data_IF_175537655084
#
_entry.id   IF_175537655084
#
_cell.length_a   1.000
_cell.length_b   1.000
_cell.length_c   1.000
_cell.angle_alpha   90.00
_cell.angle_beta   90.00
_cell.angle_gamma   90.00
#
_symmetry.space_group_name_H-M   'P 1'
#
loop_
_entity.id
_entity.type
_entity.pdbx_description
1 polymer ?
#
# COMPACT_ATOMS: atom_id res chain seq x y z
N UNK A 1 -26.16 64.66 26.61
CA UNK A 1 -27.43 64.94 26.82
C UNK A 1 -28.29 65.54 25.34
N UNK A 2 -29.26 64.79 25.71
CA UNK A 2 -30.51 65.00 24.39
C UNK A 2 -30.01 65.05 23.19
N UNK A 3 -31.07 64.60 22.39
CA UNK A 3 -31.80 64.47 22.34
C UNK A 3 -32.96 63.60 20.88
N UNK A 4 -33.64 62.43 21.08
CA UNK A 4 -34.77 62.02 20.33
C UNK A 4 -35.42 63.00 19.16
N UNK A 5 -35.78 62.14 18.15
CA UNK A 5 -37.02 62.06 17.32
C UNK A 5 -36.97 62.34 16.11
N UNK A 6 -37.85 61.19 14.92
CA UNK A 6 -38.78 60.53 15.12
C UNK A 6 -39.51 60.49 13.76
N UNK A 7 -40.64 59.57 13.24
CA UNK A 7 -41.14 59.20 12.29
C UNK A 7 -40.80 58.82 11.01
N UNK A 8 -40.70 57.97 10.41
CA UNK A 8 -42.20 57.03 10.50
C UNK A 8 -43.47 57.33 9.09
N UNK A 9 -43.68 55.88 8.75
CA UNK A 9 -44.20 55.60 7.21
C UNK A 9 -44.31 56.37 5.87
N UNK A 10 -44.73 55.46 4.63
CA UNK A 10 -45.45 54.01 4.35
C UNK A 10 -45.51 54.16 2.49
N UNK A 11 -45.20 53.23 2.21
CA UNK A 11 -46.09 52.72 1.37
C UNK A 11 -45.38 52.74 -0.03
N UNK A 12 -44.98 51.92 -0.82
CA UNK A 12 -45.22 50.67 -1.69
C UNK A 12 -46.50 51.47 -2.40
N UNK A 13 -45.98 51.04 -4.12
CA UNK A 13 -46.28 50.22 -4.67
C UNK A 13 -45.70 50.75 -6.57
N UNK A 14 -44.75 49.84 -7.23
CA UNK A 14 -44.82 49.58 -8.23
C UNK A 14 -44.90 50.15 -9.90
N UNK A 15 -44.62 50.05 -10.88
CA UNK A 15 -44.30 49.02 -11.41
C UNK A 15 -43.29 49.72 -13.25
N UNK A 16 -42.71 49.34 -13.70
CA UNK A 16 -41.89 49.25 -15.07
C UNK A 16 -40.43 48.88 -15.50
N UNK A 17 -40.25 47.97 -15.80
CA UNK A 17 -40.11 47.18 -16.66
C UNK A 17 -39.11 47.55 -17.84
N UNK A 18 -38.29 46.33 -18.40
CA UNK A 18 -36.61 45.42 -17.76
C UNK A 18 -35.77 45.65 -18.48
N UNK A 19 -34.69 45.70 -17.50
CA UNK A 19 -33.44 45.87 -18.37
C UNK A 19 -32.88 44.15 -18.25
N UNK A 20 -32.17 44.50 -19.47
CA UNK A 20 -31.43 43.19 -20.08
C UNK A 20 -30.38 42.70 -19.22
N UNK A 21 -30.30 41.51 -18.84
CA UNK A 21 -29.36 41.16 -18.22
C UNK A 21 -28.72 39.97 -18.46
N UNK A 22 -27.21 40.48 -18.90
CA UNK A 22 -26.29 39.49 -19.25
C UNK A 22 -25.87 38.12 -18.59
N UNK A 23 -25.98 37.39 -18.93
CA UNK A 23 -25.95 36.01 -17.97
C UNK A 23 -24.24 36.06 -18.09
N UNK A 24 -23.66 36.66 -16.68
CA UNK A 24 -21.89 36.09 -16.40
C UNK A 24 -21.98 34.70 -16.12
N UNK A 25 -20.35 34.07 -17.17
CA UNK A 25 -20.06 33.28 -17.23
C UNK A 25 -19.62 32.24 -15.81
N UNK A 26 -20.30 31.34 -15.41
CA UNK A 26 -20.51 30.17 -14.43
C UNK A 26 -19.21 30.08 -14.20
N UNK A 27 -18.16 30.07 -13.14
CA UNK A 27 -17.48 29.10 -12.93
C UNK A 27 -17.47 27.85 -13.20
N UNK A 28 -16.99 27.46 -14.45
CA UNK A 28 -16.13 25.55 -14.76
C UNK A 28 -14.97 25.68 -13.51
N UNK A 29 -15.39 24.97 -12.03
CA UNK A 29 -14.31 24.39 -11.78
C UNK A 29 -13.98 23.08 -12.73
N UNK A 30 -12.62 23.17 -13.07
CA UNK A 30 -12.12 22.35 -13.75
C UNK A 30 -11.76 21.10 -12.93
N UNK A 31 -12.25 19.69 -13.62
CA UNK A 31 -11.89 18.88 -12.67
C UNK A 31 -10.74 18.61 -11.89
N UNK A 32 -10.02 18.63 -10.99
CA UNK A 32 -8.78 18.39 -10.25
C UNK A 32 -9.34 16.47 -9.67
N UNK A 33 -10.65 15.94 -9.77
CA UNK A 33 -11.16 14.76 -9.36
C UNK A 33 -10.57 13.65 -10.55
N UNK A 34 -10.54 13.88 -11.70
CA UNK A 34 -10.13 12.61 -13.16
C UNK A 34 -8.71 12.36 -12.76
N UNK A 35 -7.64 13.47 -12.36
CA UNK A 35 -6.59 13.14 -12.54
C UNK A 35 -5.97 12.03 -11.34
N UNK A 36 -6.63 12.13 -10.27
CA UNK A 36 -6.68 11.49 -9.07
C UNK A 36 -7.04 9.83 -9.51
N UNK A 37 -7.66 9.90 -9.73
CA UNK A 37 -8.62 8.50 -10.40
C UNK A 37 -7.77 8.13 -11.28
N UNK A 38 -7.61 8.38 -12.46
CA UNK A 38 -6.85 7.97 -13.43
C UNK A 38 -5.30 7.62 -13.05
N UNK A 39 -4.73 8.66 -12.30
CA UNK A 39 -3.39 8.16 -11.56
C UNK A 39 -3.87 6.39 -10.86
N UNK A 40 -4.76 6.66 -9.64
CA UNK A 40 -5.06 5.54 -9.40
C UNK A 40 -5.14 4.06 -10.21
N UNK A 41 -5.84 4.02 -10.94
CA UNK A 41 -6.33 3.30 -11.87
C UNK A 41 -5.18 2.58 -12.78
N UNK A 42 -4.05 3.62 -13.33
CA UNK A 42 -2.84 3.44 -13.45
C UNK A 42 -1.82 2.38 -12.79
N UNK A 43 -1.61 3.26 -11.40
CA UNK A 43 -1.12 2.73 -10.63
C UNK A 43 -1.55 0.94 -10.00
N UNK A 44 -2.89 0.38 -10.00
CA UNK A 44 -3.45 -0.44 -10.04
C UNK A 44 -3.83 -1.42 -11.44
N UNK A 45 -2.53 -1.24 -12.21
CA UNK A 45 -2.23 -1.91 -13.74
C UNK A 45 -0.88 -1.69 -14.11
N UNK A 46 0.23 -1.16 -13.07
CA UNK A 46 1.57 -1.06 -13.21
C UNK A 46 2.19 -2.39 -13.55
N UNK A 47 3.30 -2.59 -13.74
CA UNK A 47 4.11 -3.53 -13.61
C UNK A 47 4.72 -3.93 -12.55
N UNK A 48 4.89 -3.28 -11.45
CA UNK A 48 4.91 -3.78 -9.98
C UNK A 48 3.97 -4.62 -9.57
N UNK A 49 2.56 -3.84 -10.12
CA UNK A 49 1.10 -4.66 -9.61
C UNK A 49 1.24 -6.17 -10.29
N UNK A 50 1.78 -5.80 -11.70
CA UNK A 50 1.55 -7.49 -12.32
C UNK A 50 2.24 -8.32 -11.50
N UNK A 51 3.35 -7.66 -11.32
CA UNK A 51 4.44 -8.70 -10.68
C UNK A 51 4.16 -9.00 -9.44
N UNK A 52 3.56 -8.15 -8.54
CA UNK A 52 2.42 -9.02 -7.24
C UNK A 52 1.77 -10.10 -7.74
N UNK A 53 0.89 -9.84 -8.23
CA UNK A 53 -0.43 -10.84 -9.21
C UNK A 53 0.67 -12.07 -9.13
N UNK A 54 1.62 -12.22 -10.34
CA UNK A 54 2.81 -13.12 -10.80
C UNK A 54 3.15 -13.85 -8.99
N UNK A 55 3.22 -13.24 -8.28
CA UNK A 55 3.85 -13.76 -7.68
C UNK A 55 3.25 -14.51 -6.50
N UNK A 56 2.22 -13.30 -6.39
CA UNK A 56 0.84 -14.35 -5.66
C UNK A 56 0.35 -15.66 -5.95
N UNK A 57 0.06 -15.70 -7.26
CA UNK A 57 -0.15 -17.27 -8.28
C UNK A 57 0.89 -17.99 -7.89
N UNK A 58 2.13 -17.59 -8.21
CA UNK A 58 3.62 -18.67 -8.17
C UNK A 58 3.48 -19.77 -6.25
N UNK A 59 3.23 -18.16 -5.40
CA UNK A 59 3.21 -18.63 -3.68
C UNK A 59 1.60 -19.62 -3.52
N UNK A 60 0.31 -19.39 -4.64
CA UNK A 60 -0.46 -19.84 -4.13
C UNK A 60 -0.79 -21.68 -4.49
N UNK A 61 0.29 -21.27 -5.66
CA UNK A 61 0.73 -23.10 -5.98
C UNK A 61 1.25 -23.61 -5.49
N UNK A 62 2.42 -23.23 -4.60
CA UNK A 62 3.65 -23.95 -3.81
C UNK A 62 2.82 -23.88 -2.41
N UNK A 63 2.70 -23.09 -1.46
CA UNK A 63 2.25 -23.04 -0.13
C UNK A 63 1.12 -23.97 -0.01
N UNK A 64 1.42 -25.13 1.39
CA UNK A 64 0.08 -25.47 1.92
C UNK A 64 -1.10 -24.40 1.88
N UNK A 65 -2.23 -25.07 2.60
CA UNK A 65 -3.66 -24.64 2.62
C UNK A 65 -3.77 -23.66 3.83
N UNK A 66 -2.12 -23.79 4.45
CA UNK A 66 -3.09 -22.82 5.81
C UNK A 66 -2.12 -21.75 5.93
N UNK A 67 -1.55 -21.29 4.51
CA UNK A 67 -1.49 -19.90 4.16
C UNK A 67 -2.43 -19.54 3.51
N UNK A 68 -2.73 -17.92 2.84
CA UNK A 68 -3.31 -17.23 2.18
C UNK A 68 -2.20 -16.06 2.24
N UNK A 69 -2.43 -15.91 0.51
CA UNK A 69 -1.81 -14.81 0.09
C UNK A 69 -2.68 -13.75 -0.58
N UNK A 70 -2.32 -12.64 -0.85
CA UNK A 70 -3.28 -11.84 -0.24
C UNK A 70 -2.01 -10.55 -1.53
N UNK A 71 -2.77 -10.69 -2.60
CA UNK A 71 -1.82 -9.75 -3.49
C UNK A 71 -2.53 -8.41 -3.54
N UNK A 72 -1.56 -6.90 -3.79
CA UNK A 72 -2.42 -5.59 -3.79
C UNK A 72 -3.09 -5.11 -2.41
N UNK A 73 -2.86 -5.64 -1.05
CA UNK A 73 -3.56 -5.29 -0.10
C UNK A 73 -3.62 -3.67 -0.48
N UNK A 74 -4.62 -2.69 0.40
CA UNK A 74 -4.32 -1.62 0.97
C UNK A 74 -4.40 -1.76 2.24
N UNK A 75 -3.71 -0.62 2.60
CA UNK A 75 -3.78 -0.52 4.51
C UNK A 75 -4.53 0.80 4.61
N UNK A 76 -5.29 0.35 5.82
CA UNK A 76 -6.17 1.29 6.32
C UNK A 76 -5.50 2.38 7.38
N UNK A 77 -4.14 3.49 6.39
CA UNK A 77 -3.82 4.46 6.75
C UNK A 77 -4.12 5.78 5.56
N UNK A 78 -5.70 5.33 4.95
CA UNK A 78 -5.90 6.41 4.41
C UNK A 78 -4.60 6.47 3.18
N UNK A 79 -4.01 6.30 3.10
CA UNK A 79 -2.62 6.16 1.89
C UNK A 79 -3.29 5.57 0.35
N UNK A 80 -2.71 6.35 -0.83
CA UNK A 80 -2.93 5.86 -2.40
C UNK A 80 -1.98 4.69 -2.63
N UNK A 81 -1.25 4.22 -2.00
CA UNK A 81 -0.04 3.13 -2.17
C UNK A 81 -0.81 1.98 -1.46
N UNK A 82 -0.65 1.09 -2.29
CA UNK A 82 -1.08 -0.69 -1.65
C UNK A 82 0.47 -1.40 -1.88
N UNK A 83 0.19 -2.28 -0.27
CA UNK A 83 1.11 -3.32 0.14
C UNK A 83 1.23 -4.32 -1.44
N UNK A 84 2.19 -4.55 -2.34
CA UNK A 84 2.04 -5.43 -3.15
C UNK A 84 1.99 -6.60 -3.36
N UNK A 85 2.47 -7.89 -1.52
CA UNK A 85 2.07 -9.23 -1.72
C UNK A 85 1.66 -8.72 0.19
N UNK A 86 1.15 -9.76 0.60
CA UNK A 86 1.25 -10.06 1.95
C UNK A 86 0.93 -11.53 2.51
N UNK A 87 1.90 -12.61 2.63
CA UNK A 87 1.11 -13.73 3.08
C UNK A 87 0.88 -13.94 4.53
N UNK A 88 -0.38 -14.48 4.80
CA UNK A 88 -0.82 -14.84 5.75
C UNK A 88 -0.40 -16.32 6.10
N UNK A 89 0.21 -16.37 7.54
CA UNK A 89 0.54 -17.77 7.62
C UNK A 89 0.62 -18.13 9.43
N UNK A 90 0.54 -19.82 9.60
CA UNK A 90 0.91 -20.27 10.47
C UNK A 90 1.65 -18.91 11.59
N UNK A 91 2.71 -18.78 11.32
CA UNK A 91 3.92 -17.72 11.80
C UNK A 91 3.82 -16.47 11.91
N UNK A 92 2.90 -16.04 11.55
CA UNK A 92 2.21 -14.33 11.67
C UNK A 92 2.35 -14.13 10.26
N UNK A 93 2.95 -12.95 9.92
CA UNK A 93 2.42 -12.44 8.05
C UNK A 93 4.06 -12.13 7.92
N UNK A 94 3.91 -12.42 6.77
CA UNK A 94 5.19 -11.62 5.42
C UNK A 94 4.90 -10.81 4.84
N UNK A 95 5.56 -9.69 4.85
CA UNK A 95 5.07 -8.75 3.62
C UNK A 95 6.25 -8.68 2.70
N UNK A 96 6.06 -8.90 1.56
CA UNK A 96 7.07 -9.19 0.51
C UNK A 96 7.14 -7.52 -0.69
N UNK A 97 8.01 -7.39 -0.39
CA UNK A 97 8.68 -6.44 -1.81
C UNK A 97 9.15 -6.90 -3.10
N UNK A 98 8.36 -7.58 -4.04
CA UNK A 98 8.97 -8.24 -4.90
C UNK A 98 9.77 -7.68 -6.23
N UNK A 99 11.04 -7.94 -6.78
CA UNK A 99 12.11 -7.03 -7.52
C UNK A 99 12.12 -7.94 -8.71
N UNK A 100 12.09 -8.00 -10.04
CA UNK A 100 12.04 -8.79 -10.97
C UNK A 100 12.91 -7.65 -12.13
N UNK A 101 14.23 -7.21 -11.50
CA UNK A 101 15.37 -7.11 -12.16
C UNK A 101 16.09 -7.76 -12.35
N UNK A 102 16.72 -8.13 -13.63
CA UNK A 102 18.02 -8.88 -14.09
C UNK A 102 19.45 -8.80 -13.88
N UNK A 103 19.94 -9.45 -13.43
CA UNK A 103 21.57 -9.22 -12.88
C UNK A 103 21.91 -8.82 -11.95
N UNK A 104 23.00 -8.49 -11.20
CA UNK A 104 23.08 -8.33 -9.87
C UNK A 104 23.05 -6.98 -9.41
N UNK A 105 21.69 -7.22 -8.22
CA UNK A 105 21.96 -6.30 -6.94
C UNK A 105 22.77 -6.06 -5.61
N UNK A 106 23.16 -5.21 -6.21
CA UNK A 106 23.92 -4.55 -4.33
C UNK A 106 23.27 -3.63 -3.86
N UNK A 107 23.17 -3.87 -2.10
CA UNK A 107 22.53 -2.57 -1.71
C UNK A 107 23.77 -1.92 -0.29
N UNK A 108 23.74 -0.82 -0.54
CA UNK A 108 24.72 -0.29 0.35
C UNK A 108 24.07 1.09 1.20
N UNK A 109 24.09 1.30 2.32
CA UNK A 109 23.06 1.89 3.35
C UNK A 109 21.76 1.87 3.19
N UNK A 110 21.27 0.92 2.61
CA UNK A 110 19.81 0.97 1.87
C UNK A 110 19.39 1.76 0.79
N UNK A 111 20.80 2.20 -0.19
CA UNK A 111 20.33 2.37 -0.88
C UNK A 111 20.86 1.24 -2.03
N UNK A 112 19.83 1.17 -3.19
CA UNK A 112 20.09 -0.45 -4.00
C UNK A 112 20.39 0.74 -5.70
N UNK A 113 21.50 -0.36 -6.08
CA UNK A 113 22.16 -0.76 -7.29
C UNK A 113 21.92 -1.88 -8.24
N UNK A 114 21.57 -1.64 -9.32
CA UNK A 114 21.46 -2.45 -10.35
C UNK A 114 23.34 -2.71 -10.93
N UNK A 115 23.90 -3.72 -10.96
CA UNK A 115 25.04 -3.61 -11.62
C UNK A 115 24.65 -4.84 -13.17
N UNK A 116 25.26 -4.30 -14.45
CA UNK A 116 25.00 -4.38 -15.78
C UNK A 116 26.66 -4.89 -15.87
N UNK A 117 26.34 -5.17 -17.30
CA UNK A 117 27.69 -5.49 -18.38
C UNK A 117 29.08 -6.00 -17.42
N UNK A 118 30.28 -6.36 -18.41
CA UNK A 118 31.21 -7.43 -17.78
C UNK A 118 32.05 -6.29 -17.11
N UNK A 119 31.74 -5.06 -17.10
CA UNK A 119 32.64 -4.01 -16.81
C UNK A 119 32.16 -3.32 -15.12
N UNK A 120 31.26 -4.37 -15.08
CA UNK A 120 30.43 -3.70 -13.51
C UNK A 120 29.61 -2.44 -13.26
N UNK A 121 29.49 -1.72 -14.37
CA UNK A 121 28.30 -0.29 -14.35
C UNK A 121 27.31 -0.71 -13.25
N UNK A 122 26.93 0.21 -12.04
CA UNK A 122 26.27 0.44 -11.24
C UNK A 122 25.09 1.67 -11.79
N UNK A 123 23.87 1.06 -11.65
CA UNK A 123 22.97 2.07 -11.80
C UNK A 123 22.40 1.96 -10.96
N UNK A 124 21.13 2.93 -10.21
CA UNK A 124 20.88 3.09 -9.01
C UNK A 124 19.40 2.34 -8.98
N UNK A 125 18.84 2.27 -7.99
CA UNK A 125 17.03 1.86 -8.68
C UNK A 125 16.34 2.88 -8.51
N UNK A 126 15.69 2.94 -8.56
CA UNK A 126 14.40 3.97 -8.13
C UNK A 126 13.47 3.77 -6.47
N UNK A 127 14.55 4.23 -5.53
CA UNK A 127 13.68 4.10 -4.01
C UNK A 127 14.62 2.53 -3.40
N UNK A 128 14.27 2.31 -2.44
CA UNK A 128 14.78 1.99 -1.61
C UNK A 128 13.98 0.51 -1.71
N UNK A 129 13.60 -0.68 -2.60
CA UNK A 129 13.04 -2.10 -1.94
C UNK A 129 12.89 -2.37 -0.41
N UNK A 130 14.34 -2.65 -0.02
CA UNK A 130 14.10 -2.51 2.00
C UNK A 130 13.58 -1.53 2.40
N UNK A 131 13.94 -0.18 2.40
CA UNK A 131 13.15 0.67 3.04
C UNK A 131 10.97 0.51 2.84
N UNK A 132 10.88 0.50 1.61
CA UNK A 132 9.69 -0.02 0.74
C UNK A 132 8.89 -1.35 1.99
N UNK A 133 9.29 -2.33 1.85
CA UNK A 133 9.33 -3.47 2.59
C UNK A 133 9.07 -3.30 4.32
N UNK A 134 9.96 -2.77 4.96
CA UNK A 134 10.06 -2.09 6.49
C UNK A 134 8.59 -1.50 6.27
N UNK A 135 8.80 -0.51 5.61
CA UNK A 135 7.50 0.37 5.77
C UNK A 135 6.10 0.12 5.37
N UNK A 136 5.47 -0.89 4.51
CA UNK A 136 4.51 -1.65 4.51
C UNK A 136 4.60 -2.88 5.85
N UNK A 137 5.39 -3.69 5.95
CA UNK A 137 5.44 -4.19 7.30
C UNK A 137 4.76 -3.77 8.61
N UNK A 138 5.22 -2.34 8.88
CA UNK A 138 4.70 -1.51 10.09
C UNK A 138 3.27 -1.12 9.70
N UNK A 139 3.05 -0.54 7.91
CA UNK A 139 1.28 -0.10 7.88
C UNK A 139 0.36 -1.61 8.31
N UNK A 140 0.99 -2.78 7.77
CA UNK A 140 0.45 -4.52 7.83
C UNK A 140 0.25 -4.44 9.29
N UNK A 141 0.96 -4.31 10.20
CA UNK A 141 1.56 -4.31 11.35
C UNK A 141 0.32 -3.86 12.48
N UNK A 142 0.05 -2.05 11.95
CA UNK A 142 -0.93 -1.56 12.76
C UNK A 142 -1.95 -1.85 12.45
N UNK A 143 -2.89 -2.21 11.15
CA UNK A 143 -3.87 -2.96 11.22
C UNK A 143 -4.14 -4.05 11.59
N UNK A 144 -3.06 -5.26 11.90
CA UNK A 144 -3.42 -5.94 12.66
C UNK A 144 -3.75 -5.67 14.07
N UNK A 145 -2.87 -4.57 14.54
CA UNK A 145 -2.78 -4.22 15.46
C UNK A 145 -4.74 -3.56 16.54
N UNK A 146 -5.00 -3.07 15.17
CA UNK A 146 -6.17 -2.53 15.50
C UNK A 146 -7.04 -3.50 15.17
N UNK A 147 -6.83 -4.34 14.65
CA UNK A 147 -7.85 -5.75 14.74
C UNK A 147 -7.49 -6.62 15.75
N UNK A 148 -6.90 -6.08 17.02
CA UNK A 148 -6.80 -6.97 18.18
C UNK A 148 -5.35 -8.07 18.21
N UNK A 149 -4.52 -8.17 17.14
CA UNK A 149 -3.59 -8.68 16.88
C UNK A 149 -2.39 -8.37 16.93
N UNK A 150 -2.00 -7.32 17.89
CA UNK A 150 -0.81 -6.33 18.45
C UNK A 150 0.49 -7.37 18.67
N UNK A 151 -0.19 -8.73 18.97
CA UNK A 151 1.85 -9.37 19.07
C UNK A 151 1.98 -10.43 17.70
N UNK A 152 1.14 -10.35 16.65
CA UNK A 152 1.18 -11.34 15.53
C UNK A 152 2.54 -10.68 15.01
N UNK A 153 3.65 -11.44 14.45
CA UNK A 153 5.11 -11.50 14.13
C UNK A 153 4.74 -11.14 12.30
N UNK A 154 4.97 -9.47 11.94
CA UNK A 154 5.07 -9.22 10.51
C UNK A 154 6.43 -8.97 10.17
N UNK A 155 7.18 -9.19 9.04
CA UNK A 155 8.66 -9.17 8.82
C UNK A 155 8.43 -8.68 7.24
N UNK A 156 8.77 -7.62 7.19
CA UNK A 156 9.30 -7.31 5.58
C UNK A 156 10.13 -8.05 5.00
N UNK A 157 10.32 -8.26 3.83
CA UNK A 157 11.14 -8.82 3.10
C UNK A 157 11.69 -8.56 1.37
N UNK A 158 12.50 -8.69 1.05
CA UNK A 158 12.85 -8.30 -0.71
C UNK A 158 12.71 -9.58 -1.17
N UNK A 159 12.02 -10.07 -2.07
CA UNK A 159 12.42 -11.01 -2.99
C UNK A 159 12.79 -10.97 -4.17
N UNK A 160 13.94 -11.03 -5.27
CA UNK A 160 14.80 -11.40 -5.96
C UNK A 160 13.93 -12.40 -7.49
N UNK A 161 13.31 -12.20 -7.68
CA UNK A 161 12.12 -13.24 -8.87
C UNK A 161 13.20 -13.67 -9.83
N UNK A 162 14.43 -12.88 -10.12
CA UNK A 162 15.18 -12.68 -11.61
C UNK A 162 16.50 -12.51 -10.92
N UNK A 163 16.88 -12.10 -10.40
CA UNK A 163 18.20 -11.19 -10.50
C UNK A 163 18.53 -12.10 -9.47
N UNK A 164 19.80 -11.67 -8.72
CA UNK A 164 21.10 -12.44 -7.98
C UNK A 164 21.25 -10.80 -6.59
N UNK A 165 21.51 -11.64 -5.82
CA UNK A 165 22.21 -10.89 -5.01
C UNK A 165 23.17 -11.03 -4.46
N UNK A 166 24.41 -9.94 -4.60
CA UNK A 166 25.80 -10.03 -4.36
C UNK A 166 26.65 -9.45 -3.20
N UNK A 167 25.94 -8.43 -3.15
CA UNK A 167 27.00 -7.61 -1.86
C UNK A 167 24.87 -6.85 -1.17
N UNK A 168 24.25 -7.43 0.00
CA UNK A 168 22.86 -7.09 0.17
C UNK A 168 22.93 -6.68 2.05
N UNK A 169 24.23 -7.05 2.20
CA UNK A 169 24.14 -6.92 3.86
C UNK A 169 23.75 -5.65 4.38
N UNK A 170 23.59 -4.43 3.63
CA UNK A 170 23.08 -3.22 4.35
C UNK A 170 21.78 -3.26 3.75
N UNK A 171 21.52 -3.74 3.76
CA UNK A 171 19.88 -4.03 3.41
C UNK A 171 18.93 -3.94 5.14
N UNK A 172 17.89 -2.90 5.23
CA UNK A 172 17.13 -2.84 6.65
C UNK A 172 16.29 -4.33 6.44
N UNK A 173 15.77 -5.00 5.73
CA UNK A 173 15.46 -6.32 5.58
C UNK A 173 15.81 -7.53 5.20
N UNK A 174 15.30 -8.43 5.38
CA UNK A 174 16.12 -9.65 4.62
C UNK A 174 15.67 -9.84 3.57
N UNK A 175 16.80 -10.36 2.65
CA UNK A 175 16.86 -10.46 0.82
C UNK A 175 17.04 -11.85 0.41
N UNK A 176 15.90 -12.32 0.08
CA UNK A 176 15.60 -13.72 -0.44
C UNK A 176 15.69 -13.80 -2.00
N UNK A 177 16.48 -14.44 -2.97
CA UNK A 177 17.03 -15.08 -4.04
C UNK A 177 15.88 -15.96 -4.32
N UNK A 178 14.82 -15.72 -4.92
CA UNK A 178 13.96 -16.45 -5.56
C UNK A 178 12.78 -17.69 -5.23
N UNK A 179 11.83 -17.71 -5.51
CA UNK A 179 10.44 -17.89 -4.73
C UNK A 179 10.56 -19.23 -4.15
N UNK A 180 11.85 -20.31 -4.75
CA UNK A 180 12.04 -21.40 -3.95
C UNK A 180 12.31 -20.84 -2.59
N UNK A 181 13.32 -20.31 -2.32
CA UNK A 181 13.87 -19.94 -1.10
C UNK A 181 12.97 -19.31 -0.19
N UNK A 182 11.93 -18.02 -0.86
CA UNK A 182 10.85 -17.54 -0.31
C UNK A 182 9.86 -18.88 0.35
N UNK A 183 9.25 -19.88 -0.47
CA UNK A 183 9.13 -21.14 0.27
C UNK A 183 9.69 -21.45 1.39
N UNK A 184 10.53 -22.00 1.09
CA UNK A 184 11.36 -22.47 2.43
C UNK A 184 11.60 -21.70 3.89
N UNK A 185 11.71 -20.45 3.58
CA UNK A 185 11.90 -19.42 4.16
C UNK A 185 10.00 -19.36 5.25
N UNK A 186 8.91 -19.31 4.45
CA UNK A 186 7.99 -19.55 5.33
C UNK A 186 7.99 -20.70 5.90
N UNK A 187 8.27 -21.47 5.51
CA UNK A 187 8.08 -22.96 5.96
C UNK A 187 9.08 -23.48 7.13
N UNK A 188 9.85 -22.87 7.15
CA UNK A 188 10.93 -22.99 8.55
C UNK A 188 10.53 -22.77 9.75
N UNK A 189 9.62 -21.93 10.04
CA UNK A 189 9.34 -22.02 11.12
C UNK A 189 7.75 -23.22 11.41
N UNK A 190 7.98 -23.61 12.61
CA UNK A 190 6.78 -24.71 12.55
C UNK A 190 6.21 -24.99 13.85
N UNK A 191 4.83 -24.90 14.17
CA UNK A 191 4.20 -25.53 15.14
C UNK A 191 2.98 -25.92 14.56
N UNK A 192 2.42 -26.66 14.49
CA UNK A 192 1.03 -27.33 13.43
C UNK A 192 -0.33 -27.24 14.00
N UNK A 193 -0.28 -27.37 15.51
CA UNK A 193 -1.36 -27.40 16.08
C UNK A 193 -3.16 -26.36 16.42
N UNK A 194 -2.14 -25.29 16.07
CA UNK A 194 -3.78 -24.12 15.98
C UNK A 194 -3.05 -23.04 14.55
N UNK A 195 -2.48 -24.03 13.71
CA UNK A 195 -2.13 -22.78 12.60
C UNK A 195 -3.37 -22.17 11.71
N UNK A 196 -4.45 -23.21 11.66
CA UNK A 196 -5.06 -22.49 10.31
C UNK A 196 -6.46 -21.68 10.92
N UNK A 197 -6.85 -21.77 11.90
CA UNK A 197 -7.98 -21.15 12.44
C UNK A 197 -7.47 -19.57 12.68
N UNK A 198 -6.07 -19.26 13.19
CA UNK A 198 -4.84 -18.38 13.52
C UNK A 198 -5.16 -17.93 12.42
N UNK A 199 -4.66 -18.56 10.93
CA UNK A 199 -4.46 -17.82 10.21
C UNK A 199 -5.50 -16.79 9.33
N UNK A 200 -6.63 -17.70 9.07
CA UNK A 200 -8.16 -16.91 9.42
C UNK A 200 -8.54 -16.19 9.98
N UNK A 201 -8.31 -15.58 11.25
CA UNK A 201 -8.64 -14.58 11.92
C UNK A 201 -7.66 -13.46 11.90
N UNK A 202 -6.55 -13.92 11.51
CA UNK A 202 -5.47 -12.75 10.75
C UNK A 202 -6.34 -11.99 9.45
N UNK A 203 -6.48 -13.23 8.64
CA UNK A 203 -7.03 -12.77 7.24
C UNK A 203 -8.07 -12.24 7.39
N UNK A 204 -8.95 -11.97 8.33
CA UNK A 204 -10.03 -11.47 8.70
C UNK A 204 -10.01 -10.31 9.46
N UNK A 205 -8.77 -9.87 10.03
CA UNK A 205 -8.74 -8.89 10.63
C UNK A 205 -7.92 -7.87 9.52
N UNK A 206 -7.01 -8.67 8.73
CA UNK A 206 -7.21 -7.45 7.35
C UNK A 206 -8.05 -6.94 6.48
N UNK A 207 -8.77 -8.15 6.56
CA UNK A 207 -10.26 -8.03 5.40
C UNK A 207 -11.30 -7.32 5.58
N UNK A 208 -11.50 -7.14 6.83
CA UNK A 208 -12.88 -6.98 7.59
C UNK A 208 -13.07 -5.52 8.13
N UNK A 209 -13.95 -4.77 7.68
CA UNK A 209 -14.44 -3.53 8.51
C UNK A 209 -13.77 -2.92 9.55
N UNK A 210 -13.01 -2.16 10.44
CA UNK A 210 -12.79 -1.45 11.89
C UNK A 210 -14.00 -1.94 12.78
N UNK A 211 -13.46 -2.96 13.42
CA UNK A 211 -14.50 -3.29 14.34
C UNK A 211 -13.51 -2.45 15.39
N UNK A 212 -15.17 -1.38 15.76
CA UNK A 212 -15.24 -0.41 16.87
C UNK A 212 -15.64 -1.08 18.17
N UNK A 213 -14.97 -1.14 19.17
CA UNK A 213 -15.25 -1.65 20.45
C UNK A 213 -16.40 -0.69 20.79
N UNK A 214 -17.98 -1.00 20.69
CA UNK A 214 -18.66 0.19 21.48
C UNK A 214 -19.05 -0.90 22.87
N UNK A 215 -17.61 0.62 23.24
CA UNK A 215 -17.91 0.57 24.73
C UNK A 215 -19.40 0.92 25.28
#
# INVERSE_FOLDING_TARGET
MSSAKGAGRAGYLWRGWPAIQHPAPRGGKVEMGGLRTAFAALVAHGPRAQLAERAAEQLGQRLPADYVVLARYAPRDNGSDVVPLVVVGPHGVLVVEPRDEDGALVCYQDHWYRRSGPAGSSHPLAGSPSKRARFNAARVKSDLASGGFIYTPVEGVVVLTRGKAEDVGSSCVPVIVGMDALVRHLESYSQRDTATERTQALVGALSGPIRVATT
#
